data_IF_528208365114
#
_entry.id   IF_528208365114
#
_cell.length_a   1.000
_cell.length_b   1.000
_cell.length_c   1.000
_cell.angle_alpha   90.00
_cell.angle_beta   90.00
_cell.angle_gamma   90.00
#
_symmetry.space_group_name_H-M   'P 1'
#
loop_
_entity.id
_entity.type
_entity.pdbx_description
1 polymer ?
#
# COMPACT_ATOMS: atom_id res chain seq x y z
N UNK A 1 22.13 -11.00 45.10
CA UNK A 1 22.24 -11.62 43.79
C UNK A 1 22.26 -10.77 42.77
N UNK A 2 22.96 -10.36 41.81
CA UNK A 2 22.63 -9.06 40.85
C UNK A 2 22.13 -9.86 39.62
N UNK A 3 21.00 -9.22 39.00
CA UNK A 3 20.05 -9.83 37.73
C UNK A 3 21.15 -9.09 36.75
N UNK A 4 21.78 -9.95 35.70
CA UNK A 4 22.98 -9.20 34.70
C UNK A 4 22.25 -9.05 33.40
N UNK A 5 20.71 -8.40 33.52
CA UNK A 5 20.54 -8.79 32.08
C UNK A 5 19.58 -7.53 31.18
N UNK A 6 20.38 -6.54 31.29
CA UNK A 6 20.00 -4.88 30.83
C UNK A 6 20.64 -4.43 29.66
N UNK A 7 20.10 -5.27 28.52
CA UNK A 7 20.50 -5.40 27.26
C UNK A 7 19.98 -3.48 26.61
N UNK A 8 20.67 -2.31 27.17
CA UNK A 8 20.30 -1.10 26.12
C UNK A 8 20.86 -1.73 24.85
N UNK A 9 19.65 -1.51 24.36
CA UNK A 9 20.27 -0.83 22.41
C UNK A 9 20.23 0.29 22.38
N UNK A 10 21.49 0.44 21.22
CA UNK A 10 22.36 1.51 21.64
C UNK A 10 21.45 2.49 20.25
N UNK A 11 21.19 3.83 21.16
CA UNK A 11 20.74 4.75 20.40
C UNK A 11 21.09 5.25 19.15
N UNK A 12 22.50 4.80 19.42
CA UNK A 12 23.50 5.43 17.95
C UNK A 12 22.96 4.77 16.50
N UNK A 13 22.35 3.41 16.46
CA UNK A 13 22.31 2.91 14.99
C UNK A 13 20.79 3.14 14.34
N UNK A 14 20.12 4.08 15.40
CA UNK A 14 18.82 4.64 14.12
C UNK A 14 19.06 6.12 13.72
N UNK A 15 19.83 6.54 14.46
CA UNK A 15 20.43 7.45 13.94
C UNK A 15 20.80 7.64 12.26
N UNK A 16 21.89 6.76 11.99
CA UNK A 16 22.41 6.06 10.80
C UNK A 16 21.27 5.57 9.52
N UNK A 17 20.18 5.31 9.93
CA UNK A 17 19.15 4.58 9.52
C UNK A 17 18.40 6.11 9.04
N UNK A 18 17.86 6.83 9.56
CA UNK A 18 17.04 7.72 9.41
C UNK A 18 17.98 9.16 8.69
N UNK A 19 19.37 9.41 8.72
CA UNK A 19 20.15 10.01 8.09
C UNK A 19 20.37 9.51 6.43
N UNK A 20 20.00 8.35 6.20
CA UNK A 20 20.39 7.47 5.24
C UNK A 20 19.02 7.42 4.82
N UNK A 21 17.93 7.37 4.59
CA UNK A 21 16.50 7.62 4.69
C UNK A 21 16.32 8.47 3.80
N UNK A 22 16.70 10.20 4.86
CA UNK A 22 16.52 11.34 4.39
C UNK A 22 17.86 11.92 3.70
N UNK A 23 18.51 11.35 3.24
CA UNK A 23 19.94 11.67 2.34
C UNK A 23 19.02 11.00 0.64
N UNK A 24 18.88 9.61 1.03
CA UNK A 24 18.12 9.45 -0.39
C UNK A 24 16.91 9.67 -0.70
N UNK A 25 16.38 10.30 -0.16
CA UNK A 25 14.60 11.13 0.31
C UNK A 25 15.06 12.38 -0.65
N UNK A 26 16.26 13.04 -0.42
CA UNK A 26 16.51 14.97 -0.26
C UNK A 26 17.50 14.75 -1.77
N UNK A 27 17.96 13.40 -2.18
CA UNK A 27 18.94 13.02 -3.34
C UNK A 27 17.02 12.86 -4.60
N UNK A 28 16.26 12.38 -3.93
CA UNK A 28 14.91 12.56 -4.53
C UNK A 28 14.68 13.59 -5.07
N UNK A 29 14.62 14.53 -4.47
CA UNK A 29 14.22 16.25 -4.20
C UNK A 29 12.81 15.98 -3.75
N UNK A 30 12.50 15.11 -2.54
CA UNK A 30 11.31 14.90 -1.93
C UNK A 30 11.70 15.62 -0.61
N UNK A 31 12.38 16.31 -0.03
CA UNK A 31 12.84 16.46 1.16
C UNK A 31 13.48 18.05 1.18
N UNK A 32 13.21 19.24 1.52
CA UNK A 32 13.87 20.14 1.69
C UNK A 32 14.87 19.87 2.46
N UNK A 33 15.64 21.33 2.79
CA UNK A 33 16.63 21.42 3.85
C UNK A 33 16.14 21.79 5.17
N UNK A 34 14.84 22.36 5.50
CA UNK A 34 14.54 22.37 6.97
C UNK A 34 13.73 20.99 7.42
N UNK A 35 13.66 19.91 6.52
CA UNK A 35 13.20 18.55 7.13
C UNK A 35 11.55 18.62 6.58
N UNK A 36 10.85 19.56 6.16
CA UNK A 36 9.47 19.27 5.83
C UNK A 36 9.31 19.10 4.41
N UNK A 37 8.60 18.30 4.17
CA UNK A 37 8.19 17.49 2.63
C UNK A 37 7.74 18.75 2.03
N UNK A 38 7.36 19.31 1.05
CA UNK A 38 7.27 20.44 -0.05
C UNK A 38 6.21 19.04 -0.46
N UNK A 39 5.14 19.66 -0.71
CA UNK A 39 4.13 19.12 -1.50
C UNK A 39 4.69 19.56 -3.12
N UNK A 40 4.26 18.85 -3.81
CA UNK A 40 4.66 19.03 -5.56
C UNK A 40 4.10 20.04 -5.66
N UNK A 41 2.73 20.21 -5.58
CA UNK A 41 1.31 21.38 -5.45
C UNK A 41 2.52 23.03 -5.59
N UNK A 42 3.25 23.19 -4.17
CA UNK A 42 3.32 24.09 -4.06
C UNK A 42 4.70 24.72 -4.86
N UNK A 43 5.44 23.72 -5.57
CA UNK A 43 6.35 23.67 -6.67
C UNK A 43 6.23 24.21 -8.10
N UNK A 44 4.66 23.59 -8.09
CA UNK A 44 3.73 23.90 -9.27
C UNK A 44 3.05 24.57 -9.36
N UNK A 45 2.88 25.50 -8.11
CA UNK A 45 1.79 26.90 -7.92
C UNK A 45 3.13 27.59 -8.45
N UNK A 46 4.61 27.43 -7.71
CA UNK A 46 5.36 28.91 -8.11
C UNK A 46 6.11 29.40 -9.50
N UNK A 47 5.70 27.74 -10.00
CA UNK A 47 6.08 27.67 -11.54
C UNK A 47 5.71 28.40 -11.93
N UNK A 48 3.49 28.33 -12.39
CA UNK A 48 2.80 28.82 -12.18
C UNK A 48 2.63 30.08 -12.46
N UNK A 49 3.24 30.70 -10.71
CA UNK A 49 2.79 32.27 -10.90
C UNK A 49 3.35 32.88 -11.49
N UNK A 50 2.28 33.89 -12.28
CA UNK A 50 2.95 35.16 -13.25
C UNK A 50 3.76 35.91 -12.22
N UNK A 51 4.58 36.32 -12.70
CA UNK A 51 5.65 36.98 -12.01
C UNK A 51 7.20 36.71 -11.70
N UNK A 52 8.07 36.44 -12.42
CA UNK A 52 9.49 35.76 -11.96
C UNK A 52 10.30 35.75 -12.55
N UNK A 53 10.76 36.71 -13.49
CA UNK A 53 11.78 37.08 -14.40
C UNK A 53 12.11 38.43 -14.38
N UNK A 54 13.30 39.06 -14.25
CA UNK A 54 13.55 40.57 -13.99
C UNK A 54 13.98 41.14 -15.46
N UNK A 55 13.22 42.34 -15.49
CA UNK A 55 13.45 42.79 -16.61
C UNK A 55 12.40 43.40 -17.75
N UNK A 56 12.31 44.33 -17.58
CA UNK A 56 11.94 45.85 -18.75
C UNK A 56 10.45 46.10 -18.67
N UNK A 57 10.25 47.38 -18.41
CA UNK A 57 9.63 48.21 -19.06
C UNK A 57 8.26 48.36 -19.27
N UNK A 58 7.62 49.14 -18.75
CA UNK A 58 5.83 49.99 -19.33
C UNK A 58 5.12 49.89 -20.33
N UNK A 59 3.93 49.61 -20.18
CA UNK A 59 3.32 50.29 -20.55
C UNK A 59 1.69 50.42 -20.84
N UNK A 60 0.81 50.99 -20.01
CA UNK A 60 -0.60 50.80 -19.96
C UNK A 60 -1.81 50.91 -20.99
N UNK A 61 -2.93 50.54 -20.88
CA UNK A 61 -3.61 49.68 -21.07
C UNK A 61 -4.89 50.03 -22.17
N UNK A 62 -5.49 48.84 -22.64
CA UNK A 62 -6.77 48.65 -23.74
C UNK A 62 -7.97 47.95 -22.78
N UNK A 63 -8.35 49.17 -22.81
CA UNK A 63 -9.89 48.62 -22.60
C UNK A 63 -10.93 47.32 -23.72
N UNK A 64 -11.79 47.32 -23.29
CA UNK A 64 -13.05 46.17 -24.02
C UNK A 64 -12.66 44.56 -24.61
N UNK A 65 -13.75 44.20 -24.46
CA UNK A 65 -15.38 43.51 -24.49
C UNK A 65 -15.84 42.65 -23.56
N UNK A 66 -17.36 43.41 -23.45
CA UNK A 66 -18.02 42.62 -22.04
C UNK A 66 -19.20 41.78 -23.88
N UNK A 67 -19.09 40.44 -23.13
CA UNK A 67 -20.48 40.23 -24.27
C UNK A 67 -21.49 39.54 -23.50
N UNK A 68 -22.62 40.72 -23.48
CA UNK A 68 -23.51 40.21 -22.58
C UNK A 68 -24.33 39.14 -23.76
N UNK A 69 -24.70 38.39 -22.81
CA UNK A 69 -25.92 36.72 -23.94
C UNK A 69 -26.70 37.35 -22.92
N UNK A 70 -28.26 37.77 -23.29
CA UNK A 70 -29.35 37.43 -22.69
C UNK A 70 -29.95 36.06 -22.80
N UNK A 71 -30.23 35.20 -22.00
CA UNK A 71 -31.17 34.13 -21.79
C UNK A 71 -32.38 34.41 -22.01
N UNK A 72 -32.95 33.80 -22.66
CA UNK A 72 -34.62 33.93 -22.79
C UNK A 72 -35.16 32.89 -22.04
N UNK A 73 -35.69 33.48 -21.04
CA UNK A 73 -36.80 32.26 -20.10
C UNK A 73 -37.59 31.81 -21.07
N UNK A 74 -38.22 30.86 -21.47
CA UNK A 74 -39.10 30.28 -22.04
C UNK A 74 -40.09 29.50 -21.26
N UNK A 75 -41.16 29.64 -20.82
CA UNK A 75 -42.34 29.29 -20.03
C UNK A 75 -43.05 28.19 -20.38
N UNK A 76 -42.65 26.77 -19.70
CA UNK A 76 -43.14 25.79 -20.13
C UNK A 76 -44.84 25.60 -18.88
N UNK A 77 -45.79 25.39 -19.53
CA UNK A 77 -47.34 25.20 -19.43
C UNK A 77 -47.26 24.47 -17.99
N UNK A 78 -48.42 24.90 -17.11
CA UNK A 78 -48.42 23.63 -16.08
C UNK A 78 -49.35 22.50 -17.30
N UNK A 79 -48.18 21.25 -16.94
CA UNK A 79 -48.73 20.01 -16.87
C UNK A 79 -49.16 18.91 -15.61
N UNK A 80 -49.87 18.91 -14.90
CA UNK A 80 -50.43 18.00 -13.44
C UNK A 80 -49.53 16.75 -13.43
N UNK A 81 -48.58 16.60 -12.54
CA UNK A 81 -48.03 15.07 -12.60
C UNK A 81 -48.67 14.52 -11.53
N UNK A 82 -49.14 13.86 -11.41
CA UNK A 82 -50.35 12.85 -10.39
C UNK A 82 -48.99 12.29 -9.29
N UNK A 83 -49.25 12.49 -8.07
CA UNK A 83 -48.31 12.35 -6.67
C UNK A 83 -47.96 10.73 -6.91
N UNK A 84 -46.37 10.93 -7.16
CA UNK A 84 -45.76 9.53 -7.08
C UNK A 84 -45.30 9.19 -5.72
N UNK A 85 -46.49 8.02 -5.13
CA UNK A 85 -46.15 7.65 -3.72
C UNK A 85 -45.00 7.51 -3.19
N UNK A 86 -44.13 8.32 -2.31
CA UNK A 86 -42.43 8.11 -2.12
C UNK A 86 -43.01 6.68 -0.70
N UNK A 87 -42.12 5.82 -1.65
CA UNK A 87 -42.14 4.26 -0.83
C UNK A 87 -40.69 4.95 -0.09
N UNK A 88 -41.34 5.07 1.33
CA UNK A 88 -40.58 5.33 2.98
C UNK A 88 -39.32 4.27 3.07
N UNK A 89 -38.33 3.80 1.92
CA UNK A 89 -37.31 3.03 2.56
C UNK A 89 -36.57 4.06 3.52
N UNK A 90 -36.61 4.31 4.64
CA UNK A 90 -36.11 4.85 5.46
C UNK A 90 -35.00 3.82 6.42
N UNK A 91 -34.09 3.45 5.11
CA UNK A 91 -32.49 2.88 5.64
C UNK A 91 -31.79 4.04 6.06
N UNK A 92 -31.96 4.38 7.34
CA UNK A 92 -30.68 5.33 7.90
C UNK A 92 -29.46 4.66 7.65
N UNK A 93 -28.94 6.11 6.40
CA UNK A 93 -27.39 5.29 6.01
C UNK A 93 -26.49 5.77 6.73
N UNK A 94 -26.16 4.32 7.36
CA UNK A 94 -24.68 4.60 8.51
C UNK A 94 -23.57 5.80 8.25
N UNK A 95 -23.67 6.79 8.71
CA UNK A 95 -22.26 7.81 8.32
C UNK A 95 -21.14 7.09 7.73
N UNK A 96 -20.46 7.36 7.17
CA UNK A 96 -18.93 7.31 6.58
C UNK A 96 -18.23 7.40 7.89
N UNK A 97 -17.42 6.52 8.50
CA UNK A 97 -16.88 6.69 9.45
C UNK A 97 -15.08 6.71 8.89
N UNK A 98 -14.02 7.51 9.47
CA UNK A 98 -12.79 6.96 9.44
C UNK A 98 -12.03 7.64 10.92
N UNK A 99 -11.98 6.92 11.85
CA UNK A 99 -11.93 6.54 12.99
C UNK A 99 -10.65 6.47 13.23
N UNK A 100 -9.72 6.94 14.05
CA UNK A 100 -8.74 6.43 15.51
C UNK A 100 -9.45 5.27 16.21
N UNK A 101 -8.37 4.48 15.87
CA UNK A 101 -8.02 3.04 16.76
C UNK A 101 -7.38 2.98 17.74
N UNK A 102 -7.22 1.98 18.51
CA UNK A 102 -6.37 1.48 19.59
C UNK A 102 -6.18 0.01 19.97
N UNK A 103 -5.32 -0.68 19.33
CA UNK A 103 -4.56 -2.19 19.88
C UNK A 103 -4.05 -2.02 20.88
N UNK A 104 -4.54 -3.39 21.59
CA UNK A 104 -3.16 -3.96 22.68
C UNK A 104 -2.96 -4.87 22.93
N UNK A 105 -2.15 -6.32 22.68
CA UNK A 105 -1.84 -7.08 22.76
C UNK A 105 -0.35 -7.45 23.65
N UNK A 106 0.08 -8.57 23.90
CA UNK A 106 1.30 -8.82 24.36
C UNK A 106 1.95 -8.65 24.05
N UNK A 107 1.80 -8.72 22.72
CA UNK A 107 3.11 -8.35 21.55
C UNK A 107 3.52 -6.59 21.40
N UNK A 108 2.99 -6.21 22.04
CA UNK A 108 2.48 -4.45 21.90
C UNK A 108 1.14 -3.71 21.38
N UNK A 109 1.43 -2.40 21.24
CA UNK A 109 0.27 -1.57 20.60
C UNK A 109 0.43 -1.09 19.63
N UNK A 110 -0.44 -0.76 18.80
CA UNK A 110 -0.23 0.29 17.47
C UNK A 110 -2.01 0.87 17.58
N UNK A 111 -1.63 2.02 17.09
CA UNK A 111 -2.79 3.02 16.40
C UNK A 111 -3.46 2.41 15.43
N UNK A 112 -4.21 2.58 14.83
CA UNK A 112 -4.64 2.57 13.81
C UNK A 112 -5.70 3.32 12.86
N UNK A 113 -6.16 3.32 11.85
CA UNK A 113 -7.44 4.00 11.25
C UNK A 113 -7.84 3.50 10.64
N UNK A 114 -9.16 2.92 11.03
CA UNK A 114 -10.13 2.27 10.17
C UNK A 114 -11.47 3.28 9.20
N UNK A 115 -11.78 2.93 8.20
CA UNK A 115 -12.81 3.27 7.14
C UNK A 115 -14.05 2.07 7.06
N UNK A 116 -14.93 3.13 7.48
CA UNK A 116 -16.10 1.64 6.86
C UNK A 116 -16.42 2.72 5.98
N UNK A 117 -17.17 2.36 4.68
CA UNK A 117 -17.79 2.92 3.81
C UNK A 117 -19.41 2.82 3.85
N UNK A 118 -20.22 3.65 3.33
CA UNK A 118 -21.60 3.90 3.37
C UNK A 118 -22.81 2.85 3.27
N UNK A 119 -22.25 2.29 2.20
CA UNK A 119 -22.56 1.07 1.24
C UNK A 119 -22.03 0.07 1.87
N UNK A 120 -22.26 -0.34 2.68
CA UNK A 120 -22.12 -2.10 3.54
C UNK A 120 -23.29 -2.75 3.21
N UNK A 121 -22.61 -3.90 1.96
CA UNK A 121 -23.24 -4.82 1.53
C UNK A 121 -24.48 -5.70 2.60
N UNK A 122 -25.39 -6.45 2.65
CA UNK A 122 -25.60 -7.20 3.45
C UNK A 122 -24.85 -8.33 3.30
N UNK A 123 -24.07 -8.48 2.34
CA UNK A 123 -22.73 -9.45 2.69
C UNK A 123 -21.55 -9.08 3.51
N UNK A 124 -21.01 -9.93 4.22
CA UNK A 124 -19.41 -10.31 5.14
C UNK A 124 -19.04 -9.75 4.01
N UNK A 125 -18.38 -8.71 3.91
CA UNK A 125 -17.58 -7.31 3.73
C UNK A 125 -15.77 -8.29 3.25
N UNK A 126 -15.33 -7.59 2.39
CA UNK A 126 -13.89 -7.57 2.62
C UNK A 126 -12.92 -6.63 3.28
N UNK A 127 -11.94 -6.93 3.27
CA UNK A 127 -11.20 -5.79 4.20
C UNK A 127 -9.33 -6.02 3.27
N UNK A 128 -9.47 -4.86 3.36
CA UNK A 128 -8.23 -4.47 2.72
C UNK A 128 -7.12 -3.69 4.21
N UNK A 129 -6.16 -4.23 4.12
CA UNK A 129 -5.29 -3.52 5.25
C UNK A 129 -4.17 -2.58 4.58
N UNK A 130 -3.90 -1.00 4.96
CA UNK A 130 -2.92 -0.77 4.10
C UNK A 130 -2.03 -0.37 4.68
N UNK A 131 -0.65 -0.12 4.58
CA UNK A 131 0.44 -0.29 5.41
C UNK A 131 1.30 0.97 4.70
N UNK A 132 1.89 1.77 5.43
CA UNK A 132 2.15 3.32 4.89
C UNK A 132 3.36 2.85 4.95
N UNK A 133 4.17 3.72 4.27
CA UNK A 133 5.80 3.83 3.80
C UNK A 133 6.56 4.75 5.56
N UNK A 134 7.64 4.48 5.12
CA UNK A 134 8.37 5.25 6.12
C UNK A 134 8.03 6.92 6.52
N UNK A 135 8.04 7.76 7.07
CA UNK A 135 7.55 9.01 7.44
C UNK A 135 6.33 9.63 7.22
N UNK A 136 5.49 8.80 6.36
CA UNK A 136 3.93 8.53 6.63
C UNK A 136 2.88 8.52 8.00
N UNK A 137 2.28 8.92 7.59
CA UNK A 137 0.59 8.54 8.49
C UNK A 137 -0.36 7.73 7.73
N UNK A 138 -1.13 7.17 8.75
CA UNK A 138 -2.29 6.32 8.04
C UNK A 138 -3.13 7.40 7.42
N UNK A 139 -3.26 8.84 7.90
CA UNK A 139 -4.15 9.37 7.02
C UNK A 139 -3.53 10.40 5.53
N UNK A 140 -2.18 10.38 5.83
CA UNK A 140 -1.34 10.90 4.15
C UNK A 140 -1.25 9.80 3.63
N UNK A 141 -1.39 8.24 3.45
CA UNK A 141 -1.48 7.18 3.35
C UNK A 141 -2.96 7.15 2.43
N UNK A 142 -3.57 7.56 3.33
CA UNK A 142 -5.17 6.84 2.78
C UNK A 142 -5.30 8.07 1.94
N UNK A 143 -5.21 9.24 2.06
CA UNK A 143 -5.68 10.31 1.17
C UNK A 143 -4.65 9.99 -0.25
N UNK A 144 -3.25 9.96 0.01
CA UNK A 144 -2.16 9.72 -1.28
C UNK A 144 -3.15 8.55 -2.32
N UNK A 145 -3.35 7.09 -2.08
CA UNK A 145 -3.59 5.85 -2.19
C UNK A 145 -4.99 6.39 -2.98
N UNK A 146 -6.21 7.17 -2.35
CA UNK A 146 -7.61 7.23 -3.11
C UNK A 146 -7.84 5.78 -2.62
N UNK A 147 -7.85 4.89 -1.04
CA UNK A 147 -8.15 3.56 -1.28
C UNK A 147 -9.72 3.37 -0.48
N UNK A 148 -10.16 4.56 0.46
CA UNK A 148 -11.23 5.50 1.05
C UNK A 148 -12.50 5.43 0.11
N UNK A 149 -12.10 5.82 -1.31
CA UNK A 149 -13.15 6.13 -2.45
C UNK A 149 -13.05 4.59 -2.89
N UNK A 150 -11.95 3.98 -3.39
CA UNK A 150 -12.53 2.75 -4.09
C UNK A 150 -13.36 1.92 -2.76
N UNK A 151 -13.05 1.96 -1.60
CA UNK A 151 -13.86 1.52 -0.42
C UNK A 151 -15.93 1.54 -0.76
N UNK A 152 -15.56 2.77 -0.97
CA UNK A 152 -16.73 2.99 -1.12
C UNK A 152 -17.53 2.73 -2.62
N UNK A 153 -16.82 2.47 -3.42
CA UNK A 153 -17.41 1.83 -5.19
C UNK A 153 -17.62 0.82 -4.71
N UNK A 154 -16.74 -0.26 -4.09
CA UNK A 154 -16.47 -1.70 -3.80
C UNK A 154 -17.10 -2.35 -2.48
N UNK A 155 -17.33 -1.56 -1.74
CA UNK A 155 -18.30 -2.02 -0.34
C UNK A 155 -17.05 -3.02 0.63
N UNK A 156 -16.16 -2.42 0.91
CA UNK A 156 -14.84 -3.33 1.25
C UNK A 156 -14.44 -2.40 2.46
N UNK A 157 -14.17 -3.08 3.84
CA UNK A 157 -13.58 -2.14 4.91
C UNK A 157 -11.79 -1.78 4.25
N UNK A 158 -11.68 -0.96 5.25
CA UNK A 158 -9.97 -0.80 4.90
C UNK A 158 -9.43 -0.35 6.43
N UNK A 159 -8.48 -0.76 6.88
CA UNK A 159 -7.51 -0.53 8.01
C UNK A 159 -6.34 -0.03 8.12
N UNK A 160 -6.04 0.73 8.19
CA UNK A 160 -4.46 1.69 8.02
C UNK A 160 -4.01 1.29 9.54
N UNK A 161 -3.14 0.31 9.77
CA UNK A 161 -2.14 0.20 11.25
C UNK A 161 -1.09 1.55 10.95
N UNK A 162 -0.50 2.28 12.01
CA UNK A 162 -0.08 3.36 11.96
C UNK A 162 1.67 2.84 13.07
N UNK A 163 2.69 3.22 12.19
CA UNK A 163 3.49 2.53 12.87
C UNK A 163 3.77 4.09 14.18
N UNK A 164 4.61 4.09 14.92
CA UNK A 164 4.77 4.86 16.07
C UNK A 164 6.32 5.25 16.15
N UNK A 165 6.20 6.49 16.21
CA UNK A 165 7.69 7.16 16.14
C UNK A 165 8.42 6.61 17.63
N UNK A 166 8.25 5.85 18.21
CA UNK A 166 8.55 5.31 19.46
C UNK A 166 9.17 4.26 19.14
N UNK A 167 8.55 3.40 18.42
CA UNK A 167 8.95 2.00 17.63
C UNK A 167 10.05 2.38 17.00
N UNK A 168 9.72 3.43 15.91
CA UNK A 168 10.94 3.50 14.74
C UNK A 168 11.15 4.83 14.91
N UNK A 169 11.69 5.81 14.87
CA UNK A 169 12.04 7.40 15.04
C UNK A 169 11.12 7.70 13.39
N UNK A 170 11.87 7.37 12.46
CA UNK A 170 11.36 7.28 10.75
C UNK A 170 10.04 7.00 10.71
N UNK A 171 9.28 6.29 11.53
CA UNK A 171 7.57 5.77 11.43
C UNK A 171 7.97 4.49 10.41
N UNK A 172 9.22 4.03 9.93
CA UNK A 172 9.00 2.66 8.92
C UNK A 172 8.66 1.59 9.96
N UNK A 173 8.20 0.26 9.04
CA UNK A 173 8.00 -0.67 9.45
C UNK A 173 9.23 -1.43 9.81
N UNK A 174 9.71 -2.64 10.77
CA UNK A 174 11.32 -2.66 11.47
C UNK A 174 10.81 -4.13 10.27
N UNK A 175 10.62 -4.67 9.22
CA UNK A 175 10.54 -5.33 8.33
C UNK A 175 12.25 -6.05 7.99
N UNK A 176 13.13 -5.12 8.80
CA UNK A 176 14.61 -6.03 8.49
C UNK A 176 14.90 -6.55 10.10
N UNK A 177 14.26 -6.45 11.03
CA UNK A 177 14.84 -7.24 12.35
C UNK A 177 14.18 -8.46 12.03
N UNK A 178 14.99 -9.53 12.66
CA UNK A 178 14.68 -11.10 12.41
C UNK A 178 13.12 -11.30 13.36
N UNK A 179 13.28 -10.27 14.67
CA UNK A 179 11.81 -10.94 15.09
C UNK A 179 10.34 -10.15 14.69
N UNK A 180 10.70 -9.20 13.90
CA UNK A 180 9.48 -8.76 12.90
C UNK A 180 9.20 -9.43 11.54
N UNK A 181 10.01 -10.42 11.64
CA UNK A 181 9.57 -11.68 10.09
C UNK A 181 9.36 -13.06 10.43
N UNK A 182 8.50 -13.31 12.10
CA UNK A 182 7.98 -14.35 12.44
C UNK A 182 6.51 -14.10 13.08
N UNK A 183 6.13 -15.31 12.68
CA UNK A 183 4.75 -15.24 13.57
C UNK A 183 5.01 -15.40 14.65
N UNK A 184 3.89 -14.54 15.12
CA UNK A 184 3.31 -14.64 16.62
C UNK A 184 4.23 -14.00 17.52
N UNK A 185 5.50 -13.11 16.82
CA UNK A 185 5.91 -12.21 16.93
C UNK A 185 6.22 -10.90 16.57
N UNK A 186 6.55 -9.77 17.76
CA UNK A 186 6.90 -8.47 16.83
C UNK A 186 5.62 -7.53 16.16
N UNK A 187 5.97 -6.78 15.40
CA UNK A 187 4.79 -5.77 14.44
C UNK A 187 4.00 -6.90 13.51
N UNK A 188 4.21 -8.22 13.05
CA UNK A 188 3.55 -8.59 12.41
C UNK A 188 2.15 -9.53 13.01
N UNK A 189 2.28 -9.78 14.44
CA UNK A 189 1.44 -10.59 15.43
C UNK A 189 0.51 -9.52 16.15
N UNK A 190 0.95 -7.84 16.42
CA UNK A 190 0.44 -6.81 16.12
C UNK A 190 -0.86 -6.54 15.33
N UNK A 191 -0.38 -6.64 13.99
CA UNK A 191 -0.96 -6.37 12.67
C UNK A 191 -1.86 -7.47 12.43
N UNK A 192 -1.70 -8.79 12.52
CA UNK A 192 -2.75 -9.80 12.68
C UNK A 192 -3.72 -9.34 13.71
N UNK A 193 -3.26 -9.21 14.64
CA UNK A 193 -4.22 -9.51 16.09
C UNK A 193 -5.26 -7.99 15.38
N UNK A 194 -4.87 -6.76 14.90
CA UNK A 194 -5.61 -5.51 14.47
C UNK A 194 -6.41 -6.23 13.71
N UNK A 195 -5.94 -7.16 12.70
CA UNK A 195 -7.03 -7.49 11.84
C UNK A 195 -7.95 -8.45 12.56
N UNK A 196 -7.89 -8.93 12.89
CA UNK A 196 -8.64 -10.52 13.93
C UNK A 196 -9.81 -9.52 14.51
N UNK A 197 -9.45 -9.06 15.42
CA UNK A 197 -10.43 -7.65 16.26
C UNK A 197 -11.34 -7.15 15.56
N UNK A 198 -10.68 -6.41 14.41
CA UNK A 198 -11.86 -5.63 13.33
C UNK A 198 -12.58 -6.75 12.82
N UNK A 199 -12.27 -7.82 12.36
CA UNK A 199 -12.68 -8.49 11.65
C UNK A 199 -14.01 -9.49 12.19
N UNK A 200 -13.66 -10.14 13.50
CA UNK A 200 -15.05 -10.35 14.58
C UNK A 200 -15.82 -9.35 15.19
N UNK A 201 -15.52 -8.01 15.07
CA UNK A 201 -16.44 -7.25 15.63
C UNK A 201 -17.08 -6.16 14.04
N UNK A 202 -16.92 -6.63 12.62
CA UNK A 202 -17.61 -5.81 11.36
C UNK A 202 -17.97 -7.28 10.53
N UNK A 203 -18.07 -8.45 10.95
CA UNK A 203 -18.60 -9.47 10.16
C UNK A 203 -17.84 -9.53 8.93
N UNK A 204 -16.71 -9.34 9.15
CA UNK A 204 -15.97 -9.73 7.66
C UNK A 204 -15.76 -11.17 7.50
N UNK A 205 -15.46 -11.30 5.83
CA UNK A 205 -15.41 -12.58 5.35
C UNK A 205 -13.85 -12.53 5.13
N UNK A 206 -13.31 -13.52 6.50
CA UNK A 206 -12.27 -14.20 6.60
C UNK A 206 -11.49 -14.21 5.00
N UNK A 207 -11.87 -15.20 4.69
CA UNK A 207 -11.41 -15.29 3.25
C UNK A 207 -11.35 -14.41 2.92
N UNK A 208 -11.20 -13.26 2.74
CA UNK A 208 -11.53 -11.73 1.74
C UNK A 208 -10.64 -10.65 2.76
N UNK A 209 -9.26 -11.32 3.31
CA UNK A 209 -8.72 -9.89 3.93
C UNK A 209 -7.71 -10.03 3.05
N UNK A 210 -7.20 -8.58 2.81
CA UNK A 210 -6.02 -8.66 1.86
C UNK A 210 -5.15 -7.25 2.68
N UNK A 211 -3.46 -7.36 2.12
CA UNK A 211 -2.75 -6.38 2.96
C UNK A 211 -2.02 -6.05 1.86
N UNK A 212 -1.84 -4.68 1.67
CA UNK A 212 -0.74 -4.06 0.35
C UNK A 212 -0.11 -2.71 1.31
N UNK A 213 1.17 -2.52 0.81
CA UNK A 213 1.59 -0.96 1.21
C UNK A 213 2.45 -0.54 0.50
N UNK A 214 3.48 0.23 0.99
CA UNK A 214 4.20 1.14 -0.03
C UNK A 214 5.97 0.96 0.94
N UNK A 215 7.04 0.59 0.57
CA UNK A 215 8.13 0.78 0.94
C UNK A 215 8.68 -0.40 1.99
N UNK A 216 9.03 0.53 2.98
CA UNK A 216 8.56 -0.59 4.37
C UNK A 216 7.38 -1.10 4.61
N UNK A 217 6.49 -0.55 4.33
CA UNK A 217 4.43 -1.43 4.74
C UNK A 217 4.63 -2.19 3.41
N UNK A 218 5.35 -2.02 2.57
CA UNK A 218 5.22 -2.86 1.45
C UNK A 218 5.68 -3.94 1.68
N UNK A 219 7.05 -4.34 2.16
CA UNK A 219 8.13 -5.41 2.98
C UNK A 219 7.09 -5.85 4.17
N UNK A 220 6.54 -5.52 4.44
CA UNK A 220 5.84 -5.98 6.20
C UNK A 220 4.30 -6.23 5.54
N UNK A 221 3.70 -5.82 4.12
CA UNK A 221 2.66 -6.50 3.44
C UNK A 221 3.36 -8.08 3.28
N UNK A 222 4.34 -8.35 2.32
CA UNK A 222 5.48 -9.71 2.12
C UNK A 222 5.22 -10.22 3.43
N UNK A 223 5.85 -9.89 4.45
CA UNK A 223 6.24 -10.73 5.69
C UNK A 223 4.49 -11.31 6.06
N UNK A 224 3.71 -10.56 6.07
CA UNK A 224 1.98 -10.64 6.44
C UNK A 224 1.60 -12.25 5.50
N UNK A 225 2.01 -11.58 4.34
CA UNK A 225 1.79 -12.82 3.62
C UNK A 225 2.41 -14.23 3.98
N UNK A 226 3.44 -14.30 4.16
CA UNK A 226 4.37 -15.81 4.36
C UNK A 226 4.03 -15.92 5.82
N UNK A 227 3.99 -15.07 6.70
CA UNK A 227 3.67 -15.44 8.35
C UNK A 227 2.25 -15.83 8.54
N UNK A 228 1.67 -15.44 8.25
CA UNK A 228 -0.05 -15.21 8.18
C UNK A 228 -0.84 -15.67 6.79
N UNK A 229 -0.56 -16.65 5.95
CA UNK A 229 -1.04 -17.51 5.16
C UNK A 229 -2.57 -17.54 5.33
N UNK A 230 -3.28 -18.02 6.19
CA UNK A 230 -4.23 -18.23 6.63
C UNK A 230 -5.47 -17.00 6.41
N UNK A 231 -4.92 -15.90 7.07
CA UNK A 231 -5.40 -14.48 7.26
C UNK A 231 -5.31 -13.66 6.37
N UNK A 232 -4.00 -13.39 5.37
CA UNK A 232 -4.31 -12.85 3.91
C UNK A 232 -4.68 -13.62 2.85
N UNK A 233 -5.72 -13.56 2.38
CA UNK A 233 -6.00 -13.96 0.87
C UNK A 233 -4.83 -13.41 -0.17
N UNK A 234 -4.43 -12.33 -0.38
CA UNK A 234 -3.66 -11.92 -1.02
C UNK A 234 -2.90 -10.41 -1.32
N UNK A 235 -1.93 -10.46 -1.32
CA UNK A 235 -0.71 -9.19 -1.19
C UNK A 235 -0.62 -8.17 -2.24
N UNK A 236 -0.44 -6.94 -1.92
CA UNK A 236 -0.16 -6.03 -2.93
C UNK A 236 1.26 -5.29 -2.35
N UNK A 237 2.50 -5.31 -2.92
CA UNK A 237 3.61 -4.76 -2.41
C UNK A 237 3.80 -3.41 -3.47
N UNK A 238 3.99 -2.42 -3.30
CA UNK A 238 4.90 -1.03 -4.11
C UNK A 238 5.82 -0.61 -3.59
N UNK A 239 7.14 -1.00 -4.60
CA UNK A 239 8.46 -0.43 -4.27
C UNK A 239 9.02 -1.36 -2.96
N UNK A 240 8.67 -2.35 -2.82
CA UNK A 240 8.83 -3.38 -1.53
C UNK A 240 9.84 -3.62 -1.15
N UNK A 241 10.14 -5.31 -1.03
CA UNK A 241 11.72 -5.42 -0.48
C UNK A 241 10.97 -7.31 -0.53
N UNK A 242 11.58 -8.12 -0.73
CA UNK A 242 10.98 -9.90 -0.83
C UNK A 242 11.61 -10.12 0.65
N UNK A 243 10.71 -11.12 1.00
CA UNK A 243 10.82 -12.00 2.30
C UNK A 243 12.36 -11.98 2.64
N UNK A 244 12.75 -12.02 4.08
CA UNK A 244 13.66 -12.32 4.49
C UNK A 244 14.82 -11.60 3.58
N UNK A 245 15.08 -10.45 3.22
CA UNK A 245 15.94 -9.86 2.24
C UNK A 245 16.78 -9.31 3.40
N UNK A 246 16.82 -9.12 4.69
CA UNK A 246 17.73 -8.50 5.85
C UNK A 246 17.50 -9.35 6.94
N UNK A 247 18.36 -8.96 7.73
CA UNK A 247 18.20 -9.23 9.68
C UNK A 247 18.98 -8.62 10.05
N UNK A 248 19.11 -7.29 9.68
CA UNK A 248 19.71 -5.95 10.26
C UNK A 248 19.57 -4.81 9.72
N UNK A 249 20.29 -4.03 10.29
CA UNK A 249 20.58 -2.28 9.58
C UNK A 249 21.18 -2.63 8.19
N UNK A 250 22.60 -2.92 8.47
CA UNK A 250 23.55 -2.70 7.21
C UNK A 250 22.99 -3.77 5.98
N UNK A 251 22.18 -5.01 6.12
CA UNK A 251 21.75 -6.23 5.34
C UNK A 251 20.37 -5.23 4.86
N UNK A 252 20.01 -4.46 5.78
CA UNK A 252 18.20 -3.70 5.33
C UNK A 252 19.16 -2.87 4.27
N UNK A 253 19.98 -2.07 4.75
CA UNK A 253 20.49 -0.89 3.17
C UNK A 253 21.07 -1.67 2.14
N UNK A 254 22.00 -2.64 2.57
CA UNK A 254 22.51 -3.70 1.27
C UNK A 254 21.01 -3.92 0.38
N UNK A 255 20.00 -4.41 0.95
CA UNK A 255 19.18 -4.81 0.32
C UNK A 255 18.04 -3.90 -0.35
N UNK A 256 18.00 -2.81 0.05
CA UNK A 256 17.62 -1.56 -0.84
C UNK A 256 18.00 -0.87 -1.67
N UNK A 257 19.58 -1.68 -1.65
CA UNK A 257 20.16 -1.02 -3.00
C UNK A 257 20.38 -2.44 -3.99
N UNK A 258 19.52 -3.36 -3.76
CA UNK A 258 19.59 -4.68 -4.75
C UNK A 258 20.82 -5.46 -4.36
N UNK A 259 21.70 -5.13 -3.58
CA UNK A 259 22.76 -6.04 -2.94
C UNK A 259 22.20 -7.25 -2.47
N UNK A 260 22.42 -8.11 -3.29
CA UNK A 260 22.18 -9.82 -2.64
C UNK A 260 22.73 -10.03 -1.34
N UNK A 261 21.83 -9.60 -0.12
CA UNK A 261 22.47 -10.31 1.05
C UNK A 261 22.53 -11.96 0.56
N UNK A 262 23.80 -12.53 0.95
CA UNK A 262 24.37 -13.93 0.36
C UNK A 262 23.67 -14.75 1.09
N UNK A 263 22.29 -14.81 1.05
CA UNK A 263 21.63 -16.27 1.45
C UNK A 263 20.66 -16.27 0.49
N UNK A 264 21.01 -17.40 -0.60
CA UNK A 264 20.59 -18.26 -1.81
C UNK A 264 19.58 -18.77 -0.90
N UNK A 265 18.30 -18.62 -0.95
CA UNK A 265 16.81 -19.21 -0.64
C UNK A 265 16.96 -20.61 -0.46
N UNK A 266 16.12 -20.60 0.31
CA UNK A 266 15.63 -22.05 1.34
C UNK A 266 16.65 -21.88 2.20
N UNK A 267 17.58 -21.92 2.52
CA UNK A 267 18.63 -22.13 3.69
C UNK A 267 18.74 -21.29 4.93
N UNK A 268 18.32 -20.07 4.87
CA UNK A 268 18.28 -19.02 5.93
C UNK A 268 17.16 -19.09 6.36
N UNK A 269 15.98 -19.27 6.63
CA UNK A 269 14.85 -19.70 7.48
C UNK A 269 15.09 -20.88 8.16
N UNK A 270 15.82 -22.03 7.78
CA UNK A 270 16.79 -23.01 8.48
C UNK A 270 17.56 -22.55 9.76
N UNK A 271 18.42 -21.60 9.81
CA UNK A 271 19.30 -20.80 10.44
C UNK A 271 18.77 -20.12 11.52
N UNK A 272 18.18 -19.70 11.31
CA UNK A 272 17.91 -18.60 12.28
C UNK A 272 16.54 -18.41 13.49
N UNK A 273 15.73 -19.74 13.25
CA UNK A 273 15.13 -20.01 14.58
C UNK A 273 15.24 -21.47 14.83
N UNK A 274 15.58 -22.17 14.53
CA UNK A 274 16.01 -23.52 15.43
C UNK A 274 14.38 -23.90 14.83
N UNK A 275 13.35 -23.62 14.06
CA UNK A 275 12.03 -23.62 14.17
C UNK A 275 11.96 -24.42 12.32
N UNK A 276 11.29 -25.46 12.43
CA UNK A 276 10.75 -26.67 11.08
C UNK A 276 10.04 -25.41 10.31
N UNK A 277 11.11 -24.51 9.29
CA UNK A 277 10.44 -23.73 8.09
C UNK A 277 9.32 -24.31 7.35
N UNK A 278 8.38 -25.05 8.19
CA UNK A 278 7.31 -25.74 7.48
C UNK A 278 6.85 -25.10 5.93
N UNK A 279 7.81 -25.88 4.82
CA UNK A 279 6.83 -25.21 3.62
C UNK A 279 5.76 -24.50 3.20
N UNK A 280 5.83 -23.39 2.90
CA UNK A 280 4.67 -22.61 2.51
C UNK A 280 3.83 -23.43 2.44
N UNK A 281 2.64 -23.55 3.01
CA UNK A 281 1.56 -24.54 2.75
C UNK A 281 0.65 -23.77 1.25
N UNK A 282 0.46 -23.07 1.02
CA UNK A 282 -0.05 -22.28 -0.15
C UNK A 282 0.64 -21.27 -0.97
N UNK A 283 1.03 -21.22 -2.05
CA UNK A 283 1.37 -19.87 -2.80
C UNK A 283 -0.01 -19.20 -2.75
N UNK A 284 0.60 -18.24 -2.53
CA UNK A 284 0.26 -16.94 -1.98
C UNK A 284 -0.22 -15.39 -3.41
N UNK A 285 -1.33 -15.29 -3.89
CA UNK A 285 -1.60 -14.55 -4.94
C UNK A 285 -0.97 -13.10 -4.75
N UNK A 286 -0.27 -12.60 -5.45
CA UNK A 286 1.01 -11.33 -5.13
C UNK A 286 0.50 -10.61 -6.47
N UNK A 287 0.19 -8.78 -6.31
CA UNK A 287 0.42 -8.42 -7.29
C UNK A 287 1.76 -6.79 -6.70
N UNK A 288 2.64 -7.13 -7.95
CA UNK A 288 3.48 -6.20 -7.32
C UNK A 288 3.75 -4.73 -8.45
N UNK A 289 4.07 -3.41 -7.49
CA UNK A 289 4.13 -2.70 -8.23
C UNK A 289 5.55 -1.81 -8.28
N UNK A 290 6.95 -1.46 -9.21
CA UNK A 290 7.88 -0.87 -9.02
C UNK A 290 7.96 0.08 -10.11
N UNK A 291 8.56 1.25 -9.67
CA UNK A 291 9.30 2.18 -10.70
C UNK A 291 10.41 1.49 -11.23
N UNK A 292 11.48 1.86 -12.44
CA UNK A 292 12.34 1.71 -12.93
C UNK A 292 13.18 2.69 -12.73
N UNK A 293 13.49 3.31 -11.97
CA UNK A 293 14.15 5.11 -11.65
C UNK A 293 14.00 4.96 -10.09
N UNK A 294 12.94 3.79 -9.72
CA UNK A 294 13.35 3.88 -8.52
C UNK A 294 14.96 4.05 -7.40
N UNK A 295 15.58 4.76 -6.78
CA UNK A 295 16.61 5.17 -6.21
C UNK A 295 16.86 4.99 -5.37
N UNK A 296 15.74 4.51 -4.04
CA UNK A 296 15.29 4.19 -2.59
C UNK A 296 15.00 2.45 -2.31
N UNK A 297 14.90 2.42 -3.41
CA UNK A 297 14.58 0.62 -2.98
C UNK A 297 14.82 0.14 -4.72
N UNK A 298 15.59 -0.23 -4.77
CA UNK A 298 15.96 -0.48 -6.05
C UNK A 298 15.01 -1.90 -7.04
N UNK A 299 14.78 -1.65 -8.00
CA UNK A 299 14.10 -2.25 -8.87
C UNK A 299 14.30 -3.75 -8.61
N UNK A 300 15.57 -4.57 -8.67
CA UNK A 300 15.48 -5.57 -8.64
C UNK A 300 14.58 -6.38 -6.98
N UNK A 301 14.25 -5.49 -6.22
CA UNK A 301 13.90 -6.35 -5.12
C UNK A 301 12.16 -6.35 -5.76
N UNK A 302 11.19 -5.57 -6.43
CA UNK A 302 9.94 -5.99 -7.01
C UNK A 302 10.03 -7.32 -7.48
N UNK A 303 11.30 -7.72 -8.37
CA UNK A 303 11.66 -8.92 -9.50
C UNK A 303 12.00 -9.81 -8.73
N UNK A 304 12.63 -9.91 -7.45
CA UNK A 304 12.88 -10.75 -6.33
C UNK A 304 11.45 -11.38 -5.61
N UNK A 305 11.07 -10.32 -5.27
CA UNK A 305 9.51 -10.78 -4.50
C UNK A 305 8.47 -11.69 -5.41
N UNK A 306 8.58 -11.21 -7.07
CA UNK A 306 7.99 -12.27 -7.63
C UNK A 306 8.65 -13.44 -8.26
N UNK A 307 9.82 -13.74 -8.38
CA UNK A 307 10.36 -14.94 -8.01
C UNK A 307 10.32 -15.96 -6.97
N UNK A 308 10.43 -14.92 -5.74
CA UNK A 308 10.05 -15.67 -4.67
C UNK A 308 8.54 -16.56 -4.51
N UNK A 309 7.77 -15.33 -4.42
CA UNK A 309 6.21 -16.11 -5.24
C UNK A 309 6.20 -16.92 -6.42
N UNK A 310 6.65 -17.20 -7.44
CA UNK A 310 6.77 -18.14 -8.40
C UNK A 310 7.22 -19.51 -8.19
N UNK A 311 8.76 -19.55 -7.46
CA UNK A 311 8.96 -20.34 -6.68
C UNK A 311 8.19 -21.53 -5.68
N UNK A 312 6.89 -20.38 -4.93
CA UNK A 312 6.36 -21.02 -4.09
C UNK A 312 5.35 -21.35 -4.79
N UNK A 313 4.78 -20.75 -6.13
CA UNK A 313 3.47 -21.96 -6.99
C UNK A 313 4.72 -23.15 -7.44
N UNK A 314 5.55 -23.09 -8.48
CA UNK A 314 6.22 -24.16 -8.80
C UNK A 314 6.74 -25.67 -7.37
N UNK A 315 6.66 -24.54 -6.82
CA UNK A 315 6.68 -25.80 -4.63
C UNK A 315 5.24 -27.01 -4.88
N UNK A 316 4.11 -25.91 -5.11
CA UNK A 316 3.30 -26.76 -5.07
C UNK A 316 2.32 -26.88 -5.88
N UNK A 317 2.42 -27.01 -7.45
CA UNK A 317 1.74 -27.49 -8.08
C UNK A 317 2.69 -27.44 -9.49
N UNK A 318 3.88 -27.64 -9.34
CA UNK A 318 4.78 -28.57 -10.13
C UNK A 318 5.07 -27.27 -11.35
N UNK A 319 6.11 -27.56 -12.18
CA UNK A 319 6.73 -26.59 -12.94
C UNK A 319 5.98 -26.23 -14.04
N UNK A 320 4.77 -26.58 -14.37
CA UNK A 320 4.20 -26.04 -15.84
C UNK A 320 2.77 -25.30 -15.18
N UNK A 321 2.96 -24.94 -14.04
CA UNK A 321 1.40 -24.24 -13.16
C UNK A 321 1.42 -22.92 -13.79
N UNK A 322 1.83 -22.20 -14.00
CA UNK A 322 1.88 -20.75 -14.86
C UNK A 322 1.57 -20.51 -15.50
N UNK A 323 1.02 -19.89 -16.54
CA UNK A 323 1.09 -19.30 -17.66
C UNK A 323 1.36 -17.55 -17.92
N UNK A 324 2.65 -17.32 -18.22
CA UNK A 324 3.29 -16.37 -18.48
C UNK A 324 2.78 -14.83 -19.90
N UNK A 325 2.15 -13.69 -19.66
CA UNK A 325 1.68 -13.16 -20.39
C UNK A 325 2.30 -11.80 -20.14
N UNK A 326 2.76 -11.06 -20.99
CA UNK A 326 3.47 -9.23 -20.82
C UNK A 326 2.57 -8.50 -21.85
N UNK A 327 2.23 -7.10 -21.02
CA UNK A 327 1.80 -5.99 -21.91
C UNK A 327 2.44 -4.87 -21.71
N UNK A 328 2.33 -4.12 -22.73
CA UNK A 328 3.22 -2.83 -22.83
C UNK A 328 2.08 -1.78 -22.66
N UNK A 329 1.35 -0.58 -22.25
CA UNK A 329 0.77 0.44 -21.98
C UNK A 329 1.17 1.43 -21.66
N UNK A 330 0.39 2.55 -21.43
CA UNK A 330 0.42 3.80 -21.35
C UNK A 330 -0.63 4.29 -20.59
N UNK A 331 -0.39 4.62 -19.14
CA UNK A 331 -1.41 5.41 -18.27
C UNK A 331 -2.04 6.86 -18.47
N UNK A 332 -3.17 6.91 -18.36
CA UNK A 332 -3.88 7.92 -18.78
C UNK A 332 -2.88 9.37 -18.34
N UNK A 333 -2.31 9.21 -17.31
CA UNK A 333 -1.24 10.50 -16.54
C UNK A 333 0.03 10.11 -17.73
N UNK A 334 0.32 9.49 -18.57
CA UNK A 334 1.29 9.71 -19.64
C UNK A 334 2.81 8.81 -19.44
N UNK A 335 2.79 7.95 -18.02
CA UNK A 335 3.58 6.80 -18.23
C UNK A 335 3.28 5.34 -18.46
N UNK A 336 4.58 5.05 -19.11
CA UNK A 336 4.53 3.67 -19.46
C UNK A 336 4.54 2.73 -18.74
N UNK A 337 3.91 1.72 -18.67
CA UNK A 337 4.50 0.78 -17.59
C UNK A 337 4.35 -0.72 -19.05
N UNK A 338 4.89 -1.81 -17.75
CA UNK A 338 4.95 -3.69 -18.48
C UNK A 338 4.05 -3.87 -17.55
N UNK A 339 3.27 -5.44 -17.82
CA UNK A 339 2.59 -5.44 -16.93
C UNK A 339 2.55 -6.88 -17.20
N UNK A 340 2.90 -8.25 -16.36
CA UNK A 340 3.19 -9.30 -16.68
C UNK A 340 2.52 -10.23 -15.96
N UNK A 341 1.66 -11.07 -16.17
CA UNK A 341 0.58 -11.68 -15.60
C UNK A 341 1.28 -12.97 -15.48
N UNK A 342 1.11 -13.80 -13.77
CA UNK A 342 1.05 -15.13 -14.49
C UNK A 342 0.11 -15.94 -13.83
N UNK A 343 -0.54 -16.31 -14.36
CA UNK A 343 -2.48 -16.75 -14.42
C UNK A 343 -1.66 -18.49 -14.90
N UNK A 344 -3.33 -19.28 -13.68
CA UNK A 344 -3.24 -20.53 -13.69
C UNK A 344 -4.33 -21.21 -14.97
N UNK A 345 -3.87 -22.57 -15.29
CA UNK A 345 -4.81 -23.02 -15.62
C UNK A 345 -6.48 -22.68 -16.68
N UNK A 346 -6.93 -21.78 -14.96
CA UNK A 346 -8.07 -21.84 -15.31
C UNK A 346 -8.15 -20.23 -15.88
N UNK A 347 -6.94 -19.30 -16.16
CA UNK A 347 -6.60 -17.98 -16.17
C UNK A 347 -6.74 -17.51 -15.33
N UNK A 348 -6.53 -17.76 -14.23
CA UNK A 348 -6.95 -16.96 -13.04
C UNK A 348 -5.25 -16.06 -12.67
N UNK A 349 -5.11 -14.97 -12.53
CA UNK A 349 -4.27 -14.29 -12.34
C UNK A 349 -3.50 -14.43 -10.72
N UNK A 350 -2.44 -15.11 -10.48
CA UNK A 350 -1.60 -15.23 -9.61
C UNK A 350 -1.26 -14.60 -9.04
N UNK A 351 0.44 -14.22 -10.14
CA UNK A 351 1.22 -12.98 -9.68
C UNK A 351 0.60 -12.33 -10.77
N UNK A 352 0.62 -10.98 -10.61
CA UNK A 352 0.90 -9.67 -11.05
C UNK A 352 2.67 -9.12 -11.25
N UNK A 353 3.02 -8.51 -11.86
CA UNK A 353 4.38 -7.50 -11.50
C UNK A 353 4.50 -6.46 -13.03
N UNK A 354 4.09 -5.04 -12.03
CA UNK A 354 4.35 -4.03 -13.13
C UNK A 354 5.39 -3.13 -12.88
N UNK A 355 6.07 -3.13 -13.85
CA UNK A 355 7.35 -1.81 -14.29
C UNK A 355 6.67 -0.48 -14.59
N UNK A 356 6.88 0.25 -13.87
CA UNK A 356 6.56 2.36 -14.07
C UNK A 356 7.59 2.42 -14.81
N UNK A 357 7.29 2.82 -15.96
CA UNK A 357 8.95 3.51 -16.89
C UNK A 357 8.55 4.93 -16.46
N UNK A 358 10.20 5.02 -15.82
CA UNK A 358 10.61 6.23 -15.81
C UNK A 358 9.76 6.94 -14.09
N UNK A 359 9.55 5.85 -13.82
CA UNK A 359 9.12 6.38 -12.41
C UNK A 359 9.78 6.18 -10.82
N UNK A 360 9.98 6.78 -9.81
CA UNK A 360 10.31 6.70 -8.71
C UNK A 360 10.24 5.74 -7.76
N UNK A 361 10.39 6.19 -6.47
CA UNK A 361 9.97 5.95 -5.32
C UNK A 361 8.75 6.34 -4.89
N UNK A 362 7.43 6.30 -5.34
CA UNK A 362 6.62 6.55 -5.29
C UNK A 362 5.24 5.62 -5.52
N UNK A 363 3.92 5.92 -4.47
CA UNK A 363 2.78 5.23 -5.14
C UNK A 363 2.23 5.48 -6.64
N UNK A 364 1.88 4.79 -7.41
CA UNK A 364 1.60 4.71 -9.00
C UNK A 364 -0.13 5.10 -8.83
N UNK A 365 -0.75 6.15 -9.54
CA UNK A 365 -1.65 6.71 -9.84
C UNK A 365 -1.95 7.31 -8.65
N UNK A 366 -1.31 7.85 -7.70
CA UNK A 366 -1.88 8.29 -6.84
C UNK A 366 -2.55 9.37 -6.62
N UNK A 367 -2.67 10.36 -5.89
CA UNK A 367 -3.54 11.80 -5.14
C UNK A 367 -2.09 12.42 -5.13
N UNK A 368 -1.79 13.38 -5.20
CA UNK A 368 -1.11 14.67 -4.46
C UNK A 368 -1.57 15.12 -3.20
N UNK A 369 -2.48 14.82 -2.82
CA UNK A 369 -3.06 15.12 -1.51
C UNK A 369 -1.83 14.39 -0.19
N UNK A 370 -1.73 13.01 -0.73
CA UNK A 370 -0.42 12.15 -0.14
C UNK A 370 0.58 12.54 -0.48
N UNK A 371 1.65 11.91 0.61
CA UNK A 371 3.12 11.93 0.12
C UNK A 371 3.54 10.98 -0.55
N UNK A 372 4.70 10.82 -1.33
CA UNK A 372 4.98 9.53 -2.15
C UNK A 372 4.05 9.10 -3.17
N UNK A 373 2.98 9.98 -3.67
CA UNK A 373 2.44 9.65 -5.07
C UNK A 373 3.01 9.75 -6.49
N UNK A 374 2.61 9.72 -7.38
CA UNK A 374 3.26 9.55 -8.55
C UNK A 374 1.59 9.57 -9.24
N UNK A 375 1.06 10.72 -9.94
CA UNK A 375 -0.51 10.50 -10.34
C UNK A 375 -0.04 10.58 -12.23
N UNK A 376 1.05 10.78 -12.61
CA UNK A 376 1.06 10.04 -13.90
C UNK A 376 1.14 8.52 -14.05
N UNK A 377 1.83 7.72 -13.28
CA UNK A 377 1.80 6.55 -13.65
C UNK A 377 -0.47 5.66 -13.49
N UNK A 378 -0.10 4.63 -13.90
CA UNK A 378 -1.40 3.34 -13.60
C UNK A 378 -1.58 3.43 -12.33
N UNK A 379 -3.26 3.46 -11.78
CA UNK A 379 -3.60 3.50 -10.80
C UNK A 379 -3.71 2.10 -10.21
N UNK A 380 -2.34 2.12 -9.04
CA UNK A 380 -1.82 1.08 -8.24
C UNK A 380 -3.23 0.63 -7.42
N UNK A 381 -3.93 1.18 -6.64
CA UNK A 381 -5.12 1.37 -6.13
C UNK A 381 -6.13 0.38 -7.01
N UNK A 382 -6.92 0.93 -7.69
CA UNK A 382 -7.43 0.81 -8.90
C UNK A 382 -7.23 -1.02 -9.01
N UNK A 383 -5.40 -0.80 -9.82
CA UNK A 383 -5.40 -2.57 -10.15
C UNK A 383 -4.79 -3.52 -8.77
N UNK A 384 -4.86 -3.14 -7.81
CA UNK A 384 -4.90 -3.78 -6.75
C UNK A 384 -5.87 -4.44 -6.29
N UNK A 385 -7.19 -3.14 -6.11
CA UNK A 385 -8.25 -3.67 -5.67
C UNK A 385 -8.96 -4.85 -6.77
N UNK A 386 -8.86 -4.58 -8.29
CA UNK A 386 -9.46 -5.25 -9.05
C UNK A 386 -8.69 -7.04 -9.00
N UNK A 387 -7.71 -7.13 -8.91
CA UNK A 387 -6.69 -7.78 -8.53
C UNK A 387 -7.36 -8.90 -7.09
N UNK A 388 -7.45 -8.58 -6.01
CA UNK A 388 -7.93 -8.71 -4.79
C UNK A 388 -9.27 -9.38 -5.59
N UNK A 389 -10.19 -8.71 -5.42
CA UNK A 389 -11.44 -8.97 -5.24
C UNK A 389 -11.85 -9.44 -6.71
N UNK A 390 -10.79 -10.16 -8.19
CA UNK A 390 -11.33 -10.95 -8.93
C UNK A 390 -10.84 -12.42 -8.64
N UNK A 391 -10.22 -13.17 -7.06
CA UNK A 391 -10.23 -13.57 -6.95
C UNK A 391 -10.80 -15.10 -6.30
N UNK A 392 -11.05 -16.13 -6.99
CA UNK A 392 -11.92 -16.75 -6.74
C UNK A 392 -11.45 -17.82 -5.64
N UNK A 393 -12.17 -17.00 -4.77
CA UNK A 393 -12.35 -17.76 -3.12
C UNK A 393 -12.73 -19.93 -2.89
N UNK A 394 -12.63 -20.31 -2.24
CA UNK A 394 -13.04 -21.45 -2.04
C UNK A 394 -14.53 -21.38 -1.15
N UNK A 395 -15.23 -21.91 -1.56
CA UNK A 395 -16.75 -21.79 -0.35
C UNK A 395 -16.56 -22.28 0.56
N UNK A 396 -17.06 -21.78 1.80
CA UNK A 396 -17.56 -21.77 3.32
C UNK A 396 -17.56 -23.29 3.62
N UNK A 397 -16.21 -24.66 3.39
CA UNK A 397 -16.35 -25.50 4.24
C UNK A 397 -16.31 -25.24 5.86
N UNK A 398 -17.43 -25.26 6.42
CA UNK A 398 -17.42 -25.22 7.74
C UNK A 398 -16.23 -25.59 8.69
N UNK A 399 -15.68 -24.81 8.98
CA UNK A 399 -14.69 -24.75 9.93
C UNK A 399 -15.26 -25.01 11.44
N UNK A 400 -15.94 -26.54 11.37
CA UNK A 400 -16.48 -26.89 12.68
C UNK A 400 -15.99 -27.59 13.53
N UNK A 401 -14.82 -27.26 14.31
CA UNK A 401 -13.68 -28.04 14.98
C UNK A 401 -13.41 -27.17 16.22
#
# INVERSE_FOLDING_TARGET
MKNPFSSRTPAYHFKAIHNTIQRALKSAGLVTRAGRMRNMTDTIRRALAPGGLPGSNKSTPARDSVIDVESRIVDPGEEEIPPVRESVFKGAEAPVTFEKRHFRSEQGARSYKFYVPQRSSDMSAAMVVMLHGCTQSADDFAAGTRMNQLAEEHGFLVVYPEQSAQANLSKCWNWFMSQDQARDTGEPAVIAGIVRDVAARHGVDMRRIFVAGLSAGAAMAVILGETYPELFAAVGAHSGLPYASAHDIPSAMAAMKGGRSGLRGTTACARAAGASCKKAAHAKPIIVFHGDRDHTVQQGNGAEIVRQAMDAYRSSMGEDGLLTSTQQASAPGGRSYSRTIHADAKGRSQIESWTVHGAGHAWSGGDAAGSYTDHTGPDASAEMVRFFLALDLPPNDVFHS
#
